data_IF_830950442184
#
_entry.id   IF_830950442184
#
_cell.length_a   1.000
_cell.length_b   1.000
_cell.length_c   1.000
_cell.angle_alpha   90.00
_cell.angle_beta   90.00
_cell.angle_gamma   90.00
#
_symmetry.space_group_name_H-M   'P 1'
#
loop_
_entity.id
_entity.type
_entity.pdbx_description
1 polymer ?
#
# COMPACT_ATOMS: atom_id res chain seq x y z
N UNK A 1 8.62 -39.75 13.35
CA UNK A 1 9.18 -39.60 12.49
C UNK A 1 9.66 -40.39 11.44
N UNK A 2 9.11 -39.91 10.31
CA UNK A 2 10.43 -40.56 8.91
C UNK A 2 11.33 -39.92 8.77
N UNK A 3 12.26 -40.19 8.59
CA UNK A 3 13.53 -39.60 7.94
C UNK A 3 13.18 -39.15 7.18
N UNK A 4 13.69 -37.57 7.18
CA UNK A 4 13.77 -36.50 5.68
C UNK A 4 12.43 -35.37 5.47
N UNK A 5 12.18 -35.01 6.84
CA UNK A 5 10.56 -34.35 6.86
C UNK A 5 12.02 -32.79 7.28
N UNK A 6 12.53 -31.72 5.77
CA UNK A 6 13.07 -30.73 6.37
C UNK A 6 11.89 -29.77 5.76
N UNK A 7 12.54 -28.24 6.25
CA UNK A 7 12.04 -27.12 6.57
C UNK A 7 11.25 -26.65 5.34
N UNK A 8 11.69 -27.42 4.22
CA UNK A 8 11.27 -26.62 2.48
C UNK A 8 9.66 -27.70 2.87
N UNK A 9 9.54 -28.94 2.92
CA UNK A 9 8.26 -29.42 2.88
C UNK A 9 7.39 -28.78 3.78
N UNK A 10 7.26 -28.11 5.37
CA UNK A 10 6.98 -27.57 5.72
C UNK A 10 6.47 -26.33 5.42
N UNK A 11 7.30 -25.44 4.72
CA UNK A 11 6.86 -24.36 4.31
C UNK A 11 6.19 -24.62 3.25
N UNK A 12 6.42 -25.44 2.04
CA UNK A 12 5.37 -25.92 0.76
C UNK A 12 4.08 -26.49 1.62
N UNK A 13 4.03 -26.36 2.43
CA UNK A 13 2.65 -27.09 3.34
C UNK A 13 2.10 -25.79 3.51
N UNK A 14 2.88 -24.80 4.42
CA UNK A 14 2.00 -24.10 5.04
C UNK A 14 2.15 -22.79 4.05
N UNK A 15 2.56 -22.62 3.17
CA UNK A 15 2.32 -21.45 2.19
C UNK A 15 3.63 -20.37 2.33
N UNK A 16 4.12 -20.74 3.75
CA UNK A 16 5.21 -19.98 4.28
C UNK A 16 7.13 -20.02 3.62
N UNK A 17 7.55 -19.09 3.71
CA UNK A 17 9.05 -19.00 2.82
C UNK A 17 10.18 -20.04 4.16
N UNK A 18 10.99 -20.78 3.47
CA UNK A 18 11.91 -21.64 4.42
C UNK A 18 12.85 -20.20 5.00
N UNK A 19 13.26 -19.20 4.63
CA UNK A 19 13.63 -17.94 5.26
C UNK A 19 12.69 -17.30 6.25
N UNK A 20 11.49 -17.27 6.00
CA UNK A 20 10.38 -16.82 7.37
C UNK A 20 10.48 -17.70 8.66
N UNK A 21 10.55 -19.12 8.30
CA UNK A 21 10.26 -20.31 9.14
C UNK A 21 12.03 -20.28 9.67
N UNK A 22 12.70 -20.18 9.21
CA UNK A 22 14.41 -19.61 9.91
C UNK A 22 14.22 -18.63 11.06
N UNK A 23 13.97 -17.25 10.22
CA UNK A 23 14.40 -16.01 11.05
C UNK A 23 12.76 -16.37 12.31
N UNK A 24 11.92 -16.67 12.16
CA UNK A 24 10.75 -16.78 13.40
C UNK A 24 11.35 -17.87 14.14
N UNK A 25 12.35 -18.84 13.77
CA UNK A 25 12.44 -19.75 15.02
C UNK A 25 13.74 -19.86 15.41
N UNK A 26 14.75 -18.48 14.78
CA UNK A 26 15.55 -18.37 15.06
C UNK A 26 17.02 -19.76 14.89
N UNK A 27 16.56 -20.40 13.86
CA UNK A 27 17.56 -21.60 13.40
C UNK A 27 18.67 -20.95 12.93
N UNK A 28 19.43 -21.39 13.84
CA UNK A 28 21.09 -21.22 12.79
C UNK A 28 21.45 -21.93 11.87
N UNK A 29 20.70 -22.96 11.75
CA UNK A 29 21.37 -24.13 10.82
C UNK A 29 19.82 -24.61 10.27
N UNK A 30 19.52 -25.02 8.58
CA UNK A 30 18.30 -24.83 8.18
C UNK A 30 18.18 -26.75 7.96
N UNK A 31 19.24 -27.61 8.64
CA UNK A 31 19.75 -28.54 8.75
C UNK A 31 19.43 -29.63 9.93
N UNK A 32 19.17 -28.78 10.88
CA UNK A 32 19.43 -29.50 12.17
C UNK A 32 17.77 -28.76 13.03
N UNK A 33 16.85 -29.38 12.45
CA UNK A 33 15.61 -29.58 13.13
C UNK A 33 15.37 -31.04 13.86
N UNK A 34 15.34 -31.14 15.32
CA UNK A 34 14.87 -32.14 16.07
C UNK A 34 13.40 -32.56 16.24
N UNK A 35 13.98 -34.07 15.93
CA UNK A 35 12.49 -34.87 16.45
C UNK A 35 11.77 -34.23 17.76
N UNK A 36 10.52 -33.45 17.46
CA UNK A 36 9.81 -32.96 18.76
C UNK A 36 9.88 -31.41 19.07
N UNK A 37 10.35 -30.72 18.23
CA UNK A 37 10.73 -29.25 18.09
C UNK A 37 9.40 -28.29 17.87
N UNK A 38 8.71 -27.90 18.45
CA UNK A 38 7.46 -27.22 18.29
C UNK A 38 8.24 -25.71 17.37
N UNK A 39 7.82 -25.53 16.32
CA UNK A 39 7.82 -24.81 15.43
C UNK A 39 7.23 -23.41 15.69
N UNK A 40 7.10 -22.31 15.64
CA UNK A 40 6.59 -21.24 15.19
C UNK A 40 6.06 -21.37 13.73
N UNK A 41 4.89 -21.34 13.27
CA UNK A 41 4.49 -20.81 11.97
C UNK A 41 4.17 -19.73 11.98
N UNK A 42 4.53 -18.81 10.86
CA UNK A 42 3.92 -17.54 10.56
C UNK A 42 2.41 -18.15 10.14
N UNK A 43 1.51 -17.59 10.55
CA UNK A 43 0.46 -18.40 9.51
C UNK A 43 0.78 -17.64 7.79
N UNK A 44 0.29 -18.49 6.64
CA UNK A 44 0.37 -17.76 5.78
C UNK A 44 -0.30 -16.60 5.49
N UNK A 45 0.23 -15.72 4.75
CA UNK A 45 -0.36 -14.54 4.80
C UNK A 45 -1.94 -15.05 3.90
N UNK A 46 -3.18 -14.54 4.02
CA UNK A 46 -4.25 -14.75 3.88
C UNK A 46 -4.34 -14.40 2.04
N UNK A 47 -5.09 -15.44 1.31
CA UNK A 47 -5.32 -15.40 -0.08
C UNK A 47 -5.43 -14.06 -0.26
N UNK A 48 -5.21 -13.01 -1.35
CA UNK A 48 -5.76 -11.75 -1.71
C UNK A 48 -6.95 -11.81 -2.18
N UNK A 49 -7.76 -11.02 -1.66
CA UNK A 49 -9.18 -10.91 -1.77
C UNK A 49 -9.34 -10.91 -3.47
N UNK A 50 -10.82 -11.14 -4.29
CA UNK A 50 -11.28 -10.78 -4.84
C UNK A 50 -11.02 -9.52 -5.33
N UNK A 51 -11.11 -8.95 -6.02
CA UNK A 51 -11.11 -7.17 -6.22
C UNK A 51 -12.58 -6.77 -6.54
N UNK A 52 -12.84 -5.33 -6.07
CA UNK A 52 -13.93 -4.59 -5.31
C UNK A 52 -14.98 -4.90 -6.83
N UNK A 53 -16.26 -5.58 -6.80
CA UNK A 53 -16.78 -6.12 -8.05
C UNK A 53 -17.68 -4.57 -8.93
N UNK A 54 -16.96 -3.56 -7.87
CA UNK A 54 -17.29 -2.49 -8.76
C UNK A 54 -16.33 -2.04 -9.84
N UNK A 55 -14.71 -2.26 -9.12
CA UNK A 55 -13.58 -2.14 -10.32
C UNK A 55 -13.71 -3.17 -11.35
N UNK A 56 -13.93 -4.56 -11.09
CA UNK A 56 -14.20 -5.17 -11.93
C UNK A 56 -14.92 -4.93 -13.51
N UNK A 57 -16.24 -3.99 -13.12
CA UNK A 57 -17.22 -3.79 -14.33
C UNK A 57 -16.42 -2.59 -14.89
N UNK A 58 -15.11 -2.11 -14.54
CA UNK A 58 -14.64 -0.88 -15.16
C UNK A 58 -13.53 -1.43 -15.80
N UNK A 59 -13.52 -2.05 -16.95
CA UNK A 59 -12.13 -2.15 -17.54
C UNK A 59 -10.80 -1.47 -17.74
N UNK A 60 -11.44 0.07 -17.76
CA UNK A 60 -10.89 1.07 -18.19
C UNK A 60 -10.22 1.32 -17.10
N UNK A 61 -10.62 1.20 -15.61
CA UNK A 61 -9.94 1.56 -14.24
C UNK A 61 -9.16 0.69 -14.01
N UNK A 62 -9.30 -0.94 -14.20
CA UNK A 62 -8.47 -2.09 -14.20
C UNK A 62 -7.31 -1.48 -14.91
N UNK A 63 -7.23 -1.30 -16.06
CA UNK A 63 -6.11 -0.92 -17.20
C UNK A 63 -4.74 0.17 -16.08
N UNK A 64 -5.48 1.09 -14.94
CA UNK A 64 -4.41 1.73 -14.33
C UNK A 64 -3.48 0.52 -13.24
N UNK A 65 -3.91 -0.73 -13.20
CA UNK A 65 -3.19 -1.57 -12.43
C UNK A 65 -1.51 -1.51 -12.69
N UNK A 66 -1.30 -1.89 -14.03
CA UNK A 66 0.43 -1.79 -14.46
C UNK A 66 1.10 -0.43 -13.76
N UNK A 67 0.21 1.10 -14.13
CA UNK A 67 0.75 2.33 -13.66
C UNK A 67 1.23 2.39 -12.44
N UNK A 68 -0.05 1.99 -11.39
CA UNK A 68 0.37 1.78 -9.91
C UNK A 68 1.15 0.76 -9.63
N UNK A 69 1.82 -0.50 -10.07
CA UNK A 69 2.98 -1.18 -9.83
C UNK A 69 4.19 -0.40 -10.25
N UNK A 70 3.89 0.05 -11.35
CA UNK A 70 5.23 0.61 -11.79
C UNK A 70 5.62 1.91 -10.91
N UNK A 71 4.83 2.74 -10.42
CA UNK A 71 5.33 3.80 -10.00
C UNK A 71 5.10 3.65 -8.12
N UNK A 72 4.61 2.88 -7.75
CA UNK A 72 5.07 1.88 -6.54
C UNK A 72 6.22 1.39 -6.33
N UNK A 73 6.61 0.44 -7.39
CA UNK A 73 8.17 0.20 -7.84
C UNK A 73 8.85 1.00 -7.68
N UNK A 74 8.54 1.42 -8.27
CA UNK A 74 9.75 3.03 -8.62
C UNK A 74 10.06 3.86 -7.31
N UNK A 75 9.14 4.05 -6.49
CA UNK A 75 9.39 4.87 -5.15
C UNK A 75 9.27 4.02 -4.00
N UNK A 76 9.78 2.51 -4.02
CA UNK A 76 8.96 2.14 -2.47
C UNK A 76 8.00 2.41 -2.12
N UNK A 77 6.76 2.65 -2.54
CA UNK A 77 5.88 2.72 -1.96
C UNK A 77 4.99 1.38 -1.96
N UNK A 78 4.37 1.12 -0.65
CA UNK A 78 3.35 -0.49 -1.09
C UNK A 78 2.45 -0.52 -2.61
N UNK A 79 2.29 -1.35 -2.80
CA UNK A 79 1.45 -1.40 -4.45
C UNK A 79 0.04 -1.75 -4.21
N UNK A 80 -0.20 -2.23 -3.04
CA UNK A 80 -1.35 -2.50 -1.98
C UNK A 80 -2.29 -1.75 -1.69
N UNK A 81 -1.38 -0.78 -1.02
CA UNK A 81 -1.63 0.45 0.08
C UNK A 81 -2.38 1.61 -1.28
N UNK A 82 -1.12 1.97 -1.61
CA UNK A 82 -1.31 2.98 -2.94
C UNK A 82 -2.89 2.39 -3.93
N UNK A 83 -2.85 1.27 -4.45
CA UNK A 83 -4.18 0.87 -5.06
C UNK A 83 -5.46 1.00 -3.63
N UNK A 84 -5.20 0.89 -2.41
CA UNK A 84 -6.50 0.90 -2.05
C UNK A 84 -6.73 2.45 -1.68
N UNK A 85 -5.81 3.22 -1.09
CA UNK A 85 -6.05 4.46 -0.79
C UNK A 85 -6.60 5.26 -2.02
N UNK A 86 -6.32 4.95 -3.37
CA UNK A 86 -6.66 5.40 -4.49
C UNK A 86 -8.28 5.47 -5.20
N UNK A 87 -8.56 3.91 -4.16
CA UNK A 87 -9.59 2.88 -4.47
C UNK A 87 -10.76 4.38 -3.15
N UNK A 88 -10.12 4.41 -2.65
CA UNK A 88 -10.78 5.09 -1.25
C UNK A 88 -11.38 6.06 -1.82
N UNK A 89 -10.40 6.90 -2.49
CA UNK A 89 -10.15 8.37 -3.07
C UNK A 89 -11.60 8.45 -4.01
N UNK A 90 -11.21 7.55 -4.88
CA UNK A 90 -12.21 8.23 -6.53
C UNK A 90 -12.82 6.89 -6.56
N UNK A 91 -12.22 5.54 -6.18
CA UNK A 91 -12.49 4.04 -7.27
C UNK A 91 -11.85 4.36 -8.41
N UNK A 92 -10.76 5.40 -8.58
CA UNK A 92 -9.77 5.01 -9.91
C UNK A 92 -10.50 5.69 -10.70
N UNK A 93 -11.43 6.85 -10.48
CA UNK A 93 -12.13 8.00 -11.43
C UNK A 93 -10.73 9.15 -11.86
N UNK A 94 -10.91 9.33 -13.29
CA UNK A 94 -9.93 10.02 -13.37
C UNK A 94 -10.69 11.59 -13.76
N UNK A 95 -11.58 11.78 -13.77
CA UNK A 95 -12.31 13.13 -13.78
C UNK A 95 -12.42 13.71 -13.12
N UNK A 96 -12.58 12.95 -11.57
CA UNK A 96 -13.76 13.78 -10.35
C UNK A 96 -12.84 14.99 -9.46
N UNK A 97 -13.03 15.73 -9.74
CA UNK A 97 -13.01 16.96 -8.89
C UNK A 97 -13.63 17.55 -7.60
N UNK A 98 -13.34 17.45 -6.43
CA UNK A 98 -14.25 17.79 -5.15
C UNK A 98 -14.29 19.01 -5.50
N UNK A 99 -14.83 19.82 -4.36
CA UNK A 99 -15.16 20.82 -3.69
C UNK A 99 -14.15 21.54 -3.54
N UNK A 100 -13.28 21.13 -2.56
CA UNK A 100 -12.05 21.89 -2.47
C UNK A 100 -10.61 22.06 -3.43
N UNK A 101 -11.45 21.18 -4.65
CA UNK A 101 -10.47 21.00 -5.73
C UNK A 101 -9.69 20.08 -5.96
N UNK A 102 -9.78 18.97 -5.09
CA UNK A 102 -8.73 17.51 -5.27
C UNK A 102 -9.04 16.52 -6.64
N UNK A 103 -7.76 16.60 -6.74
CA UNK A 103 -8.37 16.03 -8.65
C UNK A 103 -8.00 14.68 -9.10
N UNK A 104 -8.49 13.93 -9.66
CA UNK A 104 -8.62 12.52 -10.20
C UNK A 104 -8.30 11.35 -9.12
N UNK A 105 -7.37 10.29 -9.83
CA UNK A 105 -7.43 8.81 -8.88
C UNK A 105 -6.96 9.08 -7.34
N UNK A 106 -6.09 9.89 -7.08
CA UNK A 106 -5.35 10.30 -5.54
C UNK A 106 -6.32 11.40 -4.98
N UNK A 107 -7.29 12.19 -5.88
CA UNK A 107 -7.76 12.69 -4.98
C UNK A 107 -6.51 14.24 -4.48
N UNK A 108 -5.45 14.58 -5.76
CA UNK A 108 -4.52 15.43 -5.05
C UNK A 108 -5.41 17.25 -4.89
N UNK A 109 -5.01 17.52 -4.05
CA UNK A 109 -4.93 18.86 -3.43
C UNK A 109 -4.46 19.60 -4.61
N UNK A 110 -4.51 21.07 -5.12
CA UNK A 110 -3.71 21.94 -5.78
C UNK A 110 -2.24 22.40 -5.40
N UNK A 111 -2.71 22.45 -3.81
CA UNK A 111 -1.49 22.32 -2.73
C UNK A 111 -0.14 21.41 -2.57
N UNK A 112 -1.13 19.94 -3.04
CA UNK A 112 -0.14 18.73 -2.94
C UNK A 112 0.95 18.93 -4.47
N UNK A 113 -0.04 18.84 -5.39
CA UNK A 113 0.28 18.70 -6.61
C UNK A 113 1.35 19.79 -6.94
N UNK A 114 1.53 20.79 -6.48
CA UNK A 114 2.38 22.05 -6.10
C UNK A 114 3.74 21.27 -5.51
N UNK A 115 3.33 20.83 -4.79
CA UNK A 115 4.88 20.44 -3.02
C UNK A 115 5.44 19.36 -3.91
N UNK A 116 4.72 18.68 -4.38
CA UNK A 116 5.38 17.04 -5.34
C UNK A 116 5.68 17.55 -6.14
N UNK A 117 5.70 18.34 -7.28
CA UNK A 117 5.96 18.39 -8.21
C UNK A 117 7.27 19.35 -8.37
N UNK A 118 7.60 20.56 -7.41
CA UNK A 118 8.62 21.26 -7.27
C UNK A 118 9.55 20.73 -6.27
N UNK A 119 9.30 20.32 -5.63
CA UNK A 119 9.74 19.94 -4.03
C UNK A 119 10.62 18.55 -4.41
N UNK A 120 9.19 17.41 -4.61
CA UNK A 120 10.00 16.26 -4.49
C UNK A 120 10.25 15.89 -5.74
N UNK A 121 10.15 16.38 -7.25
CA UNK A 121 10.46 16.07 -8.83
C UNK A 121 11.12 17.40 -9.05
N UNK A 122 11.39 18.37 -8.26
CA UNK A 122 12.55 19.17 -8.64
C UNK A 122 12.32 19.85 -9.93
N UNK A 123 10.64 20.27 -10.74
CA UNK A 123 9.98 20.33 -12.26
C UNK A 123 9.97 21.97 -11.50
N UNK A 124 10.47 22.87 -12.74
CA UNK A 124 9.62 23.85 -12.89
C UNK A 124 8.46 24.39 -13.15
N UNK A 125 7.73 23.07 -13.78
CA UNK A 125 6.21 23.56 -13.87
C UNK A 125 5.65 22.30 -13.35
N UNK A 126 4.40 22.11 -12.73
CA UNK A 126 3.60 21.24 -11.78
C UNK A 126 3.34 20.01 -12.90
N UNK A 127 3.19 18.91 -12.72
CA UNK A 127 2.16 18.12 -13.38
C UNK A 127 0.85 18.15 -13.81
N UNK A 128 0.65 17.67 -14.84
CA UNK A 128 -0.94 17.57 -14.61
C UNK A 128 -1.82 16.81 -13.96
N UNK A 129 -2.57 17.26 -13.21
CA UNK A 129 -3.10 16.37 -11.80
C UNK A 129 -4.42 15.40 -12.98
N UNK A 130 -5.01 16.05 -13.97
CA UNK A 130 -6.27 15.61 -15.14
C UNK A 130 -5.55 14.33 -15.88
N UNK A 131 -4.03 14.20 -16.10
CA UNK A 131 -3.39 13.06 -16.49
C UNK A 131 -3.37 11.82 -15.30
N UNK A 132 -4.27 10.55 -15.97
CA UNK A 132 -4.29 9.51 -14.74
C UNK A 132 -2.89 8.93 -14.63
N UNK A 133 -1.82 8.82 -15.18
CA UNK A 133 -0.46 8.50 -14.98
C UNK A 133 0.36 9.31 -14.04
N UNK A 134 0.47 10.77 -14.26
CA UNK A 134 0.85 11.22 -13.46
C UNK A 134 0.32 11.69 -12.11
N UNK A 135 -1.44 11.53 -12.37
CA UNK A 135 -2.01 11.56 -10.72
C UNK A 135 -1.79 10.37 -9.93
N UNK A 136 -1.03 9.35 -10.73
CA UNK A 136 -0.70 8.27 -10.25
C UNK A 136 0.52 8.07 -9.75
N UNK A 137 1.55 8.64 -10.21
CA UNK A 137 2.77 8.98 -10.02
C UNK A 137 3.01 9.73 -8.46
N UNK A 138 2.04 10.44 -8.69
CA UNK A 138 2.30 11.84 -7.57
C UNK A 138 1.63 11.62 -6.48
N UNK A 139 0.59 10.52 -6.27
CA UNK A 139 -0.10 9.65 -5.29
C UNK A 139 1.09 9.08 -4.98
N UNK A 140 2.07 8.10 -6.05
CA UNK A 140 3.15 7.42 -5.04
C UNK A 140 4.42 7.55 -4.78
N UNK A 141 4.54 9.37 -4.80
CA UNK A 141 5.63 9.50 -4.61
C UNK A 141 5.36 10.40 -2.93
N UNK A 142 3.81 11.05 -3.30
CA UNK A 142 3.74 11.47 -2.14
C UNK A 142 3.20 10.50 -0.87
N UNK A 143 2.79 9.60 -0.86
CA UNK A 143 2.42 7.72 -0.02
C UNK A 143 3.96 7.72 0.42
N UNK A 144 4.81 7.82 -0.26
CA UNK A 144 6.21 7.48 0.19
C UNK A 144 6.66 8.38 1.23
N UNK A 145 6.71 9.46 0.74
CA UNK A 145 7.40 10.16 1.88
C UNK A 145 6.50 10.24 3.30
N UNK A 146 4.88 10.54 2.84
CA UNK A 146 4.76 10.26 4.40
C UNK A 146 4.87 8.92 5.18
N UNK A 147 4.96 7.75 4.58
CA UNK A 147 5.45 6.42 4.63
C UNK A 147 6.96 6.54 5.60
N UNK A 148 7.99 7.04 4.92
CA UNK A 148 8.87 7.62 5.54
C UNK A 148 9.24 8.45 6.64
N UNK A 149 8.12 9.48 6.58
CA UNK A 149 7.85 10.63 7.91
C UNK A 149 7.60 9.88 9.19
N UNK A 150 6.73 8.91 8.71
CA UNK A 150 5.96 7.61 9.45
C UNK A 150 6.51 6.54 10.29
N UNK A 151 8.02 6.12 9.93
CA UNK A 151 8.68 4.89 10.69
C UNK A 151 8.00 4.03 9.37
N UNK A 152 7.20 3.77 8.48
CA UNK A 152 6.76 2.89 7.42
C UNK A 152 4.97 2.56 8.11
N UNK A 153 4.67 3.39 9.07
CA UNK A 153 3.54 3.52 9.65
C UNK A 153 2.31 3.38 9.01
N UNK A 154 1.84 2.47 8.32
CA UNK A 154 0.96 2.89 6.93
C UNK A 154 -0.47 3.79 7.83
N UNK A 155 -1.11 3.49 8.69
CA UNK A 155 -2.26 3.98 9.39
C UNK A 155 -1.72 5.45 9.50
N UNK A 156 -0.96 5.68 9.99
CA UNK A 156 -0.15 7.31 10.34
C UNK A 156 -0.63 8.02 9.29
N UNK A 157 0.73 7.35 8.17
CA UNK A 157 0.67 7.48 6.72
C UNK A 157 -0.24 7.85 5.89
N UNK A 158 -1.81 6.99 5.65
CA UNK A 158 -2.97 7.28 5.43
C UNK A 158 -3.67 8.66 5.88
N UNK A 159 -3.61 8.61 7.89
CA UNK A 159 -4.19 9.35 8.40
C UNK A 159 -3.61 10.90 7.33
N UNK A 160 -2.01 10.96 7.66
CA UNK A 160 -1.32 11.96 7.22
C UNK A 160 -1.56 12.69 5.58
N UNK A 161 -2.09 11.37 4.99
CA UNK A 161 -2.55 11.75 3.07
C UNK A 161 -3.60 12.36 3.58
N UNK A 162 -4.76 12.05 4.10
CA UNK A 162 -5.99 12.33 4.00
C UNK A 162 -6.39 14.07 4.90
N UNK A 163 -5.57 13.67 6.58
CA UNK A 163 -6.18 15.04 6.94
C UNK A 163 -4.92 16.37 6.89
N UNK A 164 -4.04 16.10 6.44
CA UNK A 164 -2.66 16.34 6.15
C UNK A 164 -1.74 16.58 7.55
N UNK A 165 -0.47 16.07 7.77
CA UNK A 165 0.56 16.49 8.76
C UNK A 165 0.39 17.55 9.91
N UNK A 166 0.36 18.61 9.31
CA UNK A 166 0.07 19.92 9.71
C UNK A 166 -0.91 20.22 10.55
N UNK A 167 -2.42 19.66 9.89
CA UNK A 167 -3.52 19.64 10.31
C UNK A 167 -3.84 18.55 11.93
N UNK A 168 -3.26 17.56 12.06
CA UNK A 168 -2.94 16.66 12.90
C UNK A 168 -2.18 16.64 14.02
N UNK A 169 -0.89 17.60 13.77
CA UNK A 169 -0.60 18.18 14.66
C UNK A 169 -1.04 19.24 15.31
N UNK A 170 -1.69 19.57 14.64
CA UNK A 170 -2.32 21.61 15.82
C UNK A 170 -4.13 20.67 16.21
N UNK A 171 -4.82 20.00 15.83
CA UNK A 171 -5.59 19.40 16.58
C UNK A 171 -6.02 17.80 16.49
N UNK A 172 -4.93 17.19 16.46
CA UNK A 172 -5.02 15.93 16.51
C UNK A 172 -5.47 15.44 15.84
N UNK A 173 -5.84 13.58 15.58
CA UNK A 173 -6.80 13.12 14.83
C UNK A 173 -8.11 12.95 14.71
N UNK A 174 -8.64 13.55 13.45
CA UNK A 174 -10.41 13.75 13.70
C UNK A 174 -10.96 11.94 13.42
N UNK A 175 -12.12 12.25 14.08
CA UNK A 175 -13.50 10.84 13.88
C UNK A 175 -13.39 10.09 12.68
N UNK A 176 -13.49 11.50 11.16
CA UNK A 176 -13.77 10.93 10.19
C UNK A 176 -12.48 10.31 9.28
N UNK A 177 -11.07 10.95 9.72
CA UNK A 177 -9.81 11.00 9.70
C UNK A 177 -9.39 9.36 10.25
N UNK A 178 -9.88 8.40 11.30
CA UNK A 178 -10.14 7.22 11.46
C UNK A 178 -10.79 6.34 10.51
N UNK A 179 -12.00 6.79 10.80
CA UNK A 179 -13.15 5.94 10.08
C UNK A 179 -12.19 5.79 8.40
N UNK A 180 -11.91 6.87 7.80
CA UNK A 180 -11.03 7.10 6.40
C UNK A 180 -10.00 5.92 6.74
N UNK A 181 -8.95 5.57 7.75
CA UNK A 181 -8.01 5.03 7.68
C UNK A 181 -7.83 3.57 7.58
N UNK A 182 -9.19 3.66 8.46
CA UNK A 182 -9.44 2.12 8.55
C UNK A 182 -10.27 1.31 7.66
N UNK A 183 -10.92 2.16 6.72
CA UNK A 183 -11.65 1.78 5.68
C UNK A 183 -10.24 1.41 4.17
N UNK A 184 -9.21 2.29 4.40
CA UNK A 184 -8.37 2.48 3.07
C UNK A 184 -7.09 0.67 3.58
N UNK A 185 -7.19 0.80 4.97
CA UNK A 185 -6.67 -0.91 5.40
C UNK A 185 -7.23 -1.93 5.18
N UNK A 186 -8.85 -1.92 4.82
CA UNK A 186 -9.45 -2.93 4.95
C UNK A 186 -9.74 -2.87 3.62
N UNK A 187 -9.66 -1.72 2.55
CA UNK A 187 -9.34 -2.25 1.33
C UNK A 187 -7.72 -3.05 0.90
N UNK A 188 -6.54 -2.77 1.48
CA UNK A 188 -5.54 -3.48 1.32
C UNK A 188 -5.09 -4.85 0.77
N UNK A 189 -6.13 -5.99 1.35
CA UNK A 189 -6.16 -7.39 0.93
C UNK A 189 -6.96 -7.45 -0.44
N UNK A 190 -7.51 -7.18 -0.87
CA UNK A 190 -8.31 -6.62 -2.03
C UNK A 190 -7.34 -6.34 -3.10
N UNK A 191 -5.92 -5.47 -3.08
CA UNK A 191 -4.78 -5.17 -3.67
C UNK A 191 -3.54 -5.95 -3.64
N UNK A 192 -3.31 -6.90 -2.78
CA UNK A 192 -2.41 -7.65 -2.27
C UNK A 192 -1.38 -8.51 -3.46
N UNK A 193 -2.46 -8.76 -4.82
CA UNK A 193 -1.76 -9.54 -6.08
C UNK A 193 -1.71 -8.99 -7.18
#
# INVERSE_FOLDING_TARGET
>A
MRTGENLTRIAAATGVSVGDLVRLNHLRDQNRIVIGQRLVLPAPDPPPKPLPARLLRHPERLAFRPSFRHWARAYGTPPDLLQALAWVESGWQVHVVSRTGAVGIGQLQPATVAFVSQVLFHLRRPLDPHDPDANIRMSARFLRLLLDTHAGHADQAVAAYYQGSASISRIGLLTETRQYVATVLAYRPFFAG
#
